data_IF_302160163400
#
_entry.id   IF_302160163400
#
_cell.length_a   1.000
_cell.length_b   1.000
_cell.length_c   1.000
_cell.angle_alpha   90.00
_cell.angle_beta   90.00
_cell.angle_gamma   90.00
#
_symmetry.space_group_name_H-M   'P 1'
#
loop_
_entity.id
_entity.type
_entity.pdbx_description
1 polymer ?
#
# COMPACT_ATOMS: atom_id res chain seq x y z
N UNK A 1 -49.10 25.29 -29.64
CA UNK A 1 -49.95 26.13 -29.68
C UNK A 1 -50.00 27.62 -28.55
N UNK A 2 -50.29 28.70 -29.29
CA UNK A 2 -49.86 30.24 -29.12
C UNK A 2 -50.76 30.52 -27.66
N UNK A 3 -49.48 31.61 -26.90
CA UNK A 3 -49.50 32.23 -26.16
C UNK A 3 -51.12 33.31 -25.53
N UNK A 4 -51.73 33.96 -25.41
CA UNK A 4 -51.43 35.30 -24.65
C UNK A 4 -50.43 36.16 -23.93
N UNK A 5 -49.69 37.49 -23.95
CA UNK A 5 -49.39 38.46 -23.76
C UNK A 5 -50.40 39.51 -22.80
N UNK A 6 -49.67 40.30 -21.73
CA UNK A 6 -48.92 41.81 -21.41
C UNK A 6 -49.24 41.90 -20.40
N UNK A 7 -48.25 42.97 -20.07
CA UNK A 7 -47.50 43.96 -20.34
C UNK A 7 -46.76 44.90 -18.71
N UNK A 8 -45.51 45.31 -19.11
CA UNK A 8 -44.87 46.42 -18.34
C UNK A 8 -43.11 46.53 -17.98
N UNK A 9 -42.52 46.69 -18.99
CA UNK A 9 -41.92 48.51 -18.87
C UNK A 9 -41.19 48.80 -17.61
N UNK A 10 -39.90 49.11 -16.83
CA UNK A 10 -39.28 50.77 -18.00
C UNK A 10 -37.69 50.21 -17.97
N UNK A 11 -37.01 51.54 -18.67
CA UNK A 11 -35.78 51.48 -18.73
C UNK A 11 -34.40 51.51 -19.07
N UNK A 12 -34.42 52.18 -20.54
CA UNK A 12 -33.06 52.40 -21.29
C UNK A 12 -32.56 53.60 -20.97
N UNK A 13 -31.90 53.83 -20.71
CA UNK A 13 -31.25 55.60 -20.77
C UNK A 13 -30.34 55.57 -22.12
N UNK A 14 -29.90 56.79 -22.88
CA UNK A 14 -29.38 56.77 -24.58
C UNK A 14 -27.68 57.09 -23.97
N UNK A 15 -27.61 56.71 -25.31
CA UNK A 15 -26.07 57.27 -25.54
C UNK A 15 -25.75 58.95 -25.90
N UNK A 16 -25.35 59.95 -25.50
CA UNK A 16 -24.64 61.32 -26.42
C UNK A 16 -23.48 61.05 -26.36
N UNK A 17 -23.04 60.76 -28.16
CA UNK A 17 -21.53 61.14 -29.26
C UNK A 17 -21.29 62.44 -28.41
N UNK A 18 -20.00 63.03 -28.78
CA UNK A 18 -19.80 64.20 -28.73
C UNK A 18 -17.97 64.03 -28.90
N UNK A 19 -17.30 64.24 -29.96
CA UNK A 19 -15.75 63.43 -30.78
C UNK A 19 -14.65 65.09 -30.17
N UNK A 20 -13.53 64.40 -29.52
CA UNK A 20 -12.43 64.78 -30.10
C UNK A 20 -11.37 63.51 -30.30
N UNK A 21 -10.09 64.55 -30.79
CA UNK A 21 -9.35 63.29 -31.24
C UNK A 21 -8.22 63.66 -30.57
N UNK A 22 -7.49 62.37 -29.92
CA UNK A 22 -6.07 62.51 -28.90
C UNK A 22 -5.04 60.89 -29.98
N UNK A 23 -4.59 61.33 -30.26
CA UNK A 23 -3.64 60.30 -31.05
C UNK A 23 -2.49 59.79 -29.38
N UNK A 24 -2.59 58.18 -29.74
CA UNK A 24 -2.00 57.43 -29.02
C UNK A 24 -2.21 55.97 -29.17
N UNK A 25 -0.97 55.79 -30.02
CA UNK A 25 -0.68 53.96 -30.22
C UNK A 25 -0.33 53.77 -28.70
N UNK A 26 -0.89 52.58 -28.30
CA UNK A 26 -0.15 51.61 -27.25
C UNK A 26 -1.29 50.68 -27.45
N UNK A 27 -1.00 49.61 -28.09
CA UNK A 27 -1.24 47.67 -27.14
C UNK A 27 -2.67 46.98 -27.37
N UNK A 28 -3.38 46.81 -28.22
CA UNK A 28 -3.70 46.18 -28.27
C UNK A 28 -3.65 44.53 -28.51
N UNK A 29 -2.32 43.96 -27.39
CA UNK A 29 -1.99 42.91 -27.55
C UNK A 29 -2.04 41.83 -26.27
N UNK A 30 -2.66 42.48 -25.69
CA UNK A 30 -2.63 41.95 -23.73
C UNK A 30 -4.41 40.82 -23.91
N UNK A 31 -5.07 41.26 -24.87
CA UNK A 31 -6.27 40.56 -24.72
C UNK A 31 -6.82 39.22 -25.13
N UNK A 32 -5.45 39.15 -26.28
CA UNK A 32 -5.78 37.91 -27.07
C UNK A 32 -4.40 36.60 -26.27
N UNK A 33 -3.85 37.00 -25.20
CA UNK A 33 -2.75 36.52 -24.56
C UNK A 33 -3.47 35.80 -23.53
N UNK A 34 -4.76 36.13 -23.35
CA UNK A 34 -5.44 35.41 -21.78
C UNK A 34 -6.38 34.56 -21.66
N UNK A 35 -6.19 33.87 -23.59
CA UNK A 35 -7.17 33.15 -23.82
C UNK A 35 -6.45 31.88 -24.38
N UNK A 36 -5.19 32.25 -24.53
CA UNK A 36 -4.46 30.99 -25.22
C UNK A 36 -3.54 30.21 -23.88
N UNK A 37 -4.48 29.34 -23.63
CA UNK A 37 -4.06 28.04 -22.45
C UNK A 37 -2.78 27.71 -22.22
N UNK A 38 -2.63 27.75 -20.68
CA UNK A 38 -0.82 27.88 -20.28
C UNK A 38 -0.97 26.50 -20.98
N UNK A 39 -0.18 26.41 -21.44
CA UNK A 39 0.83 25.40 -21.96
C UNK A 39 0.90 24.11 -20.68
N UNK A 40 0.04 22.59 -21.12
CA UNK A 40 0.17 22.22 -19.86
C UNK A 40 1.73 21.67 -19.96
N UNK A 41 2.50 22.22 -18.25
CA UNK A 41 3.60 21.64 -18.26
C UNK A 41 4.20 19.74 -19.12
N UNK A 42 4.69 20.01 -19.80
CA UNK A 42 5.06 18.32 -20.40
C UNK A 42 5.08 17.16 -19.29
N UNK A 43 4.38 17.13 -18.57
CA UNK A 43 4.23 16.01 -17.63
C UNK A 43 5.30 14.61 -18.21
N UNK A 44 6.12 14.20 -17.78
CA UNK A 44 6.79 12.78 -18.36
C UNK A 44 6.20 11.78 -18.39
N UNK A 45 6.27 11.13 -19.97
CA UNK A 45 5.03 10.09 -20.37
C UNK A 45 4.81 9.45 -18.58
N UNK A 46 5.79 9.23 -17.96
CA UNK A 46 5.59 8.21 -16.55
C UNK A 46 4.96 8.60 -15.87
N UNK A 47 4.73 10.08 -15.25
CA UNK A 47 3.66 10.86 -14.51
C UNK A 47 2.14 10.66 -14.83
N UNK A 48 2.40 10.64 -16.31
CA UNK A 48 0.61 10.85 -16.80
C UNK A 48 0.08 9.13 -16.87
N UNK A 49 1.23 8.28 -16.91
CA UNK A 49 0.97 6.90 -16.17
C UNK A 49 0.58 6.54 -15.28
N UNK A 50 1.23 6.82 -14.12
CA UNK A 50 1.20 6.36 -12.70
C UNK A 50 0.15 7.56 -11.84
N UNK A 51 -0.60 8.61 -12.50
CA UNK A 51 -2.11 9.31 -12.10
C UNK A 51 -2.95 8.99 -12.18
N UNK A 52 -2.93 8.18 -13.18
CA UNK A 52 -4.46 7.03 -13.30
C UNK A 52 -4.46 6.08 -12.12
N UNK A 53 -6.15 5.71 -12.16
CA UNK A 53 -6.36 4.62 -11.23
C UNK A 53 -5.98 3.22 -11.98
N UNK A 54 -5.50 2.26 -11.11
CA UNK A 54 -5.19 1.27 -11.24
C UNK A 54 -6.47 0.25 -11.32
N UNK A 55 -6.97 -0.45 -12.84
CA UNK A 55 -7.41 -1.57 -12.87
C UNK A 55 -7.84 -2.43 -11.57
N UNK A 56 -9.18 -2.47 -11.20
CA UNK A 56 -9.51 -3.35 -9.79
C UNK A 56 -9.27 -4.99 -10.55
N UNK A 57 -9.95 -5.18 -11.80
CA UNK A 57 -9.61 -6.57 -12.36
C UNK A 57 -8.23 -7.57 -12.34
N UNK A 58 -8.34 -8.44 -11.64
CA UNK A 58 -7.51 -9.39 -11.59
C UNK A 58 -5.81 -8.38 -10.32
N UNK A 59 -6.43 -7.81 -10.00
CA UNK A 59 -5.27 -6.63 -8.98
C UNK A 59 -5.08 -7.73 -7.71
N UNK A 60 -6.07 -8.45 -7.41
CA UNK A 60 -5.90 -9.47 -5.89
C UNK A 60 -4.71 -10.39 -6.24
N UNK A 61 -3.91 -10.37 -7.69
CA UNK A 61 -3.03 -11.03 -8.16
C UNK A 61 -2.04 -10.38 -7.27
N UNK A 62 -1.63 -9.00 -7.17
CA UNK A 62 -0.40 -8.23 -6.41
C UNK A 62 -0.35 -8.60 -4.86
N UNK A 63 -1.50 -8.84 -4.27
CA UNK A 63 -2.29 -8.92 -2.85
C UNK A 63 -1.79 -10.26 -2.57
N UNK A 64 -2.03 -11.65 -3.12
CA UNK A 64 -1.33 -12.88 -3.32
C UNK A 64 -0.21 -12.96 -3.24
N UNK A 65 0.50 -11.91 -3.97
CA UNK A 65 2.21 -11.55 -3.91
C UNK A 65 2.81 -11.53 -2.28
N UNK A 66 1.49 -10.62 -2.12
CA UNK A 66 2.06 -10.20 -0.31
C UNK A 66 2.17 -11.24 0.86
N UNK A 67 1.15 -12.43 0.38
CA UNK A 67 0.98 -13.48 1.23
C UNK A 67 2.58 -14.64 1.10
N UNK A 68 2.91 -14.57 0.18
CA UNK A 68 4.43 -15.04 -0.21
C UNK A 68 5.56 -14.40 0.84
N UNK A 69 5.46 -12.94 0.52
CA UNK A 69 6.18 -12.11 1.34
C UNK A 69 5.89 -12.21 2.62
N UNK A 70 4.85 -12.35 3.09
CA UNK A 70 4.59 -12.24 4.44
C UNK A 70 5.09 -13.41 5.16
N UNK A 71 4.86 -14.96 4.50
CA UNK A 71 5.52 -16.01 4.86
C UNK A 71 6.73 -15.99 5.23
N UNK A 72 7.46 -15.51 3.93
CA UNK A 72 8.74 -15.75 4.18
C UNK A 72 9.26 -14.75 5.49
N UNK A 73 8.81 -13.78 5.67
CA UNK A 73 9.33 -12.66 6.49
C UNK A 73 9.07 -13.02 7.82
N UNK A 74 7.59 -13.53 8.35
CA UNK A 74 7.01 -14.35 9.95
C UNK A 74 7.58 -15.45 9.72
N UNK A 75 8.40 -16.22 9.12
CA UNK A 75 9.04 -17.44 8.89
C UNK A 75 10.45 -16.97 9.63
N UNK A 76 11.13 -16.45 9.04
CA UNK A 76 12.11 -15.54 9.19
C UNK A 76 12.64 -14.93 10.75
N UNK A 77 11.12 -14.18 11.04
CA UNK A 77 11.60 -13.51 12.31
C UNK A 77 10.96 -14.19 13.20
N UNK A 78 10.24 -15.46 12.94
CA UNK A 78 10.04 -16.09 14.53
C UNK A 78 10.92 -17.13 14.95
N UNK A 79 11.58 -17.52 13.76
CA UNK A 79 12.66 -18.72 14.06
C UNK A 79 14.34 -17.77 14.58
N UNK A 80 14.59 -16.41 14.05
CA UNK A 80 15.35 -15.62 14.56
C UNK A 80 15.26 -14.55 15.77
N UNK A 81 14.07 -13.68 16.31
CA UNK A 81 14.00 -13.07 16.51
C UNK A 81 12.77 -13.72 18.25
N UNK A 82 12.01 -14.70 17.54
CA UNK A 82 11.16 -15.28 18.10
C UNK A 82 9.60 -14.36 18.32
N UNK A 83 9.20 -13.31 17.54
CA UNK A 83 8.61 -12.34 17.33
C UNK A 83 7.87 -12.45 15.95
N UNK A 84 6.86 -12.21 15.60
CA UNK A 84 6.34 -12.10 14.47
C UNK A 84 6.40 -10.54 13.98
N UNK A 85 6.46 -10.27 12.72
CA UNK A 85 6.07 -9.19 12.25
C UNK A 85 4.94 -8.47 11.49
N UNK A 86 4.67 -9.54 10.70
CA UNK A 86 3.40 -9.31 10.25
C UNK A 86 2.20 -9.66 11.16
N UNK A 87 1.91 -11.06 11.86
CA UNK A 87 0.93 -11.32 12.50
C UNK A 87 0.85 -11.07 14.17
N UNK A 88 0.29 -9.74 14.25
CA UNK A 88 -0.21 -9.65 15.83
C UNK A 88 -0.87 -10.24 16.73
N UNK A 89 -1.64 -11.57 16.28
CA UNK A 89 -2.21 -12.05 17.27
C UNK A 89 -1.52 -12.86 18.71
N UNK A 90 -0.31 -13.74 18.05
CA UNK A 90 0.35 -14.32 18.38
C UNK A 90 1.41 -13.67 19.28
N UNK A 91 1.64 -12.33 18.49
CA UNK A 91 2.30 -11.49 19.83
C UNK A 91 1.89 -10.62 20.97
N UNK A 92 0.48 -9.95 20.70
CA UNK A 92 -0.56 -9.84 22.08
C UNK A 92 0.02 -10.98 23.00
N UNK A 93 -0.43 -12.18 22.85
CA UNK A 93 -0.30 -13.23 23.62
C UNK A 93 1.23 -13.42 24.24
N UNK A 94 2.60 -13.10 23.31
CA UNK A 94 3.82 -13.08 23.84
C UNK A 94 3.58 -11.55 24.66
N UNK A 95 3.23 -10.72 24.67
CA UNK A 95 3.20 -9.46 25.42
C UNK A 95 2.49 -9.75 26.75
N UNK A 96 1.27 -10.58 27.23
CA UNK A 96 0.43 -10.50 27.85
C UNK A 96 1.22 -11.71 28.99
N UNK A 97 1.94 -12.43 28.51
CA UNK A 97 2.85 -13.28 29.03
C UNK A 97 4.36 -12.76 29.68
N UNK A 98 4.35 -11.43 29.20
CA UNK A 98 5.56 -10.52 29.69
C UNK A 98 5.92 -10.85 31.61
N UNK A 99 5.14 -10.21 31.84
CA UNK A 99 4.26 -10.55 33.60
C UNK A 99 5.56 -11.83 34.30
N UNK A 100 5.08 -13.26 33.83
CA UNK A 100 5.35 -14.01 33.99
C UNK A 100 6.55 -14.92 33.38
N UNK A 101 6.92 -14.16 32.12
CA UNK A 101 7.78 -14.83 31.36
C UNK A 101 9.13 -15.07 32.16
N UNK A 102 9.88 -15.77 31.89
CA UNK A 102 11.62 -15.80 32.10
C UNK A 102 12.99 -15.57 30.71
N UNK A 103 11.95 -14.92 29.71
CA UNK A 103 12.62 -14.94 28.38
C UNK A 103 11.73 -13.40 28.07
N UNK A 104 13.11 -12.20 27.66
CA UNK A 104 12.88 -10.75 26.67
C UNK A 104 11.94 -10.94 25.53
N UNK A 105 11.12 -11.96 25.04
CA UNK A 105 10.61 -12.01 24.15
C UNK A 105 9.76 -11.65 23.83
N UNK A 106 8.64 -11.37 25.08
CA UNK A 106 7.58 -10.41 24.93
C UNK A 106 7.93 -8.63 24.98
N UNK A 107 9.15 -8.17 25.13
CA UNK A 107 9.68 -6.76 24.78
C UNK A 107 9.84 -6.81 22.81
N UNK A 108 10.39 -7.77 22.09
CA UNK A 108 10.29 -8.08 20.90
C UNK A 108 8.94 -8.15 20.34
N UNK A 109 8.32 -9.17 20.90
CA UNK A 109 6.81 -8.64 20.16
C UNK A 109 5.95 -7.23 20.56
N UNK A 110 6.02 -6.94 21.63
CA UNK A 110 5.77 -5.39 22.02
C UNK A 110 6.03 -4.46 21.32
N UNK A 111 7.63 -4.69 20.61
CA UNK A 111 8.18 -3.39 19.34
C UNK A 111 7.44 -3.82 18.60
N UNK A 112 7.28 -5.16 17.81
CA UNK A 112 6.16 -5.54 16.42
C UNK A 112 5.15 -4.97 16.50
N UNK A 113 4.14 -4.79 17.68
CA UNK A 113 3.06 -4.72 17.80
C UNK A 113 2.99 -2.65 17.79
N UNK A 114 3.83 -2.49 18.33
CA UNK A 114 3.83 -1.19 18.32
C UNK A 114 4.07 -0.09 17.11
N UNK A 115 4.81 -0.83 16.52
CA UNK A 115 5.94 -0.57 15.09
C UNK A 115 4.57 -0.73 14.23
N UNK A 116 3.73 -1.47 14.11
CA UNK A 116 2.48 -2.47 13.57
C UNK A 116 1.41 -1.40 13.18
N UNK A 117 0.85 -0.95 14.81
CA UNK A 117 0.11 0.12 15.05
C UNK A 117 0.53 1.75 14.37
N UNK A 118 1.59 2.10 14.56
CA UNK A 118 2.12 2.92 14.31
C UNK A 118 2.13 2.87 12.56
N UNK A 119 2.64 2.12 11.98
CA UNK A 119 2.83 1.82 10.43
C UNK A 119 1.31 1.67 10.17
N UNK A 120 0.38 0.86 10.70
CA UNK A 120 -1.36 1.18 10.36
C UNK A 120 -2.27 2.91 9.80
N UNK A 121 -1.42 3.23 11.38
CA UNK A 121 -1.69 4.99 11.03
C UNK A 121 -1.44 5.85 10.25
N UNK A 122 0.22 5.43 9.88
CA UNK A 122 1.18 6.12 8.41
C UNK A 122 0.11 6.12 7.24
N UNK A 123 0.39 4.75 6.90
CA UNK A 123 -0.31 4.17 5.73
C UNK A 123 -1.69 4.57 5.49
N UNK A 124 -2.44 4.49 6.47
CA UNK A 124 -3.69 4.84 6.26
C UNK A 124 -3.62 6.30 5.96
N UNK A 125 -3.24 7.38 6.50
CA UNK A 125 -2.74 8.80 6.16
C UNK A 125 -2.35 8.78 4.85
N UNK A 126 -1.26 8.05 4.32
CA UNK A 126 -0.53 7.96 3.03
C UNK A 126 -1.94 8.02 2.16
N UNK A 127 -2.79 7.03 2.44
CA UNK A 127 -3.61 6.39 1.26
C UNK A 127 -4.47 7.52 1.25
N UNK A 128 -4.96 8.53 2.34
CA UNK A 128 -5.94 9.56 2.73
C UNK A 128 -5.69 10.85 1.68
N UNK A 129 -4.71 11.21 2.32
CA UNK A 129 -4.10 12.67 1.98
C UNK A 129 -3.67 12.76 0.99
N UNK A 130 -3.45 12.17 -0.23
CA UNK A 130 -2.48 11.91 -1.33
C UNK A 130 -3.37 12.42 -2.58
N UNK A 131 -4.87 11.75 -2.15
CA UNK A 131 -5.80 11.56 -3.55
C UNK A 131 -6.60 11.50 -3.43
N UNK A 132 -7.69 12.07 -4.33
CA UNK A 132 -9.17 11.49 -3.90
C UNK A 132 -9.59 10.21 -4.46
N UNK A 133 -8.75 9.61 -4.78
CA UNK A 133 -8.91 7.88 -5.06
C UNK A 133 -7.84 7.55 -4.39
N UNK A 134 -7.73 6.19 -3.66
CA UNK A 134 -6.81 5.18 -2.96
C UNK A 134 -6.27 4.28 -3.87
N UNK A 135 -6.77 4.58 -5.03
CA UNK A 135 -6.22 3.09 -6.09
C UNK A 135 -5.58 3.76 -7.12
N UNK A 136 -5.04 5.19 -7.04
CA UNK A 136 -4.01 5.59 -7.87
C UNK A 136 -2.55 5.17 -7.92
N UNK A 137 -2.08 4.44 -9.11
CA UNK A 137 -1.27 3.95 -9.37
C UNK A 137 0.11 4.27 -8.68
N UNK A 138 0.30 5.57 -8.58
CA UNK A 138 1.56 6.21 -7.63
C UNK A 138 1.34 6.14 -6.36
N UNK A 139 0.40 6.53 -5.63
CA UNK A 139 -0.28 5.97 -4.85
C UNK A 139 0.46 4.61 -3.50
N UNK A 140 0.45 3.55 -4.61
CA UNK A 140 0.36 2.21 -4.63
C UNK A 140 1.62 2.05 -4.46
N UNK A 141 2.43 2.62 -5.07
CA UNK A 141 4.08 2.38 -5.94
C UNK A 141 4.25 2.87 -4.68
N UNK A 142 4.66 4.41 -4.40
CA UNK A 142 4.87 4.64 -3.32
C UNK A 142 4.60 4.05 -1.85
N UNK A 143 3.64 3.50 -1.48
CA UNK A 143 3.19 2.48 -0.77
C UNK A 143 4.23 1.44 -0.60
N UNK A 144 4.46 0.54 -1.57
CA UNK A 144 5.14 -0.47 -1.79
C UNK A 144 6.74 -0.37 -2.34
N UNK A 145 6.92 1.35 -2.50
CA UNK A 145 8.52 2.01 -2.31
C UNK A 145 9.02 1.82 -0.72
N UNK A 146 8.11 2.62 0.24
CA UNK A 146 8.34 3.30 1.41
C UNK A 146 8.70 1.40 2.13
N UNK A 147 7.39 0.86 2.12
CA UNK A 147 7.28 -0.90 2.47
C UNK A 147 8.72 -1.54 1.74
N UNK A 148 9.40 -1.29 0.84
CA UNK A 148 10.61 -2.00 0.18
C UNK A 148 11.74 -1.41 1.30
N UNK A 149 11.96 -0.17 1.34
CA UNK A 149 12.59 0.66 1.95
C UNK A 149 13.05 0.19 3.14
N UNK A 150 12.06 -0.32 4.28
CA UNK A 150 11.67 -0.71 5.15
C UNK A 150 12.22 -1.72 5.26
N UNK A 151 12.07 -2.59 4.63
CA UNK A 151 12.32 -3.94 4.65
C UNK A 151 14.07 -4.10 3.98
N UNK A 152 14.06 -3.17 3.61
CA UNK A 152 15.89 -3.46 3.05
C UNK A 152 16.70 -2.48 4.18
N UNK A 153 16.23 -1.45 5.06
CA UNK A 153 16.96 -1.12 6.18
C UNK A 153 16.96 -1.93 7.01
N UNK A 154 15.85 -2.84 7.31
CA UNK A 154 16.12 -4.16 8.34
C UNK A 154 16.71 -5.15 7.66
N UNK A 155 17.29 -5.32 6.38
CA UNK A 155 18.12 -6.34 5.71
C UNK A 155 19.49 -6.01 5.55
N UNK A 156 19.85 -4.66 5.77
CA UNK A 156 20.71 -4.10 5.98
C UNK A 156 21.54 -3.82 7.54
N UNK A 157 20.65 -3.68 8.62
CA UNK A 157 21.32 -3.81 9.78
C UNK A 157 21.28 -5.37 10.11
N UNK A 158 20.63 -6.16 9.19
CA UNK A 158 21.41 -7.78 9.86
C UNK A 158 22.22 -8.12 8.94
N UNK A 159 22.31 -7.73 7.48
CA UNK A 159 23.44 -8.25 6.98
C UNK A 159 24.89 -7.61 7.48
N UNK A 160 25.47 -6.54 7.81
CA UNK A 160 26.21 -5.22 7.82
C UNK A 160 26.43 -4.70 9.71
N UNK A 161 25.59 -5.29 10.04
CA UNK A 161 25.34 -4.56 11.63
C UNK A 161 26.12 -5.46 12.39
N UNK A 162 25.99 -5.09 13.94
CA UNK A 162 26.71 -5.90 14.83
C UNK A 162 25.87 -7.26 15.18
N UNK A 163 26.55 -8.40 15.40
CA UNK A 163 26.68 -9.80 15.35
C UNK A 163 26.58 -10.17 16.92
N UNK A 164 25.92 -11.47 17.15
CA UNK A 164 26.05 -12.27 18.82
C UNK A 164 25.20 -11.75 19.65
N UNK A 165 23.86 -11.48 19.13
CA UNK A 165 22.77 -10.92 20.50
C UNK A 165 22.28 -13.07 20.49
N UNK A 166 22.38 -13.14 21.66
CA UNK A 166 21.59 -14.76 22.11
C UNK A 166 19.90 -14.72 21.72
N UNK A 167 19.27 -15.86 22.35
CA UNK A 167 17.90 -15.33 21.89
C UNK A 167 16.85 -14.49 22.64
N UNK A 168 17.34 -14.32 23.66
CA UNK A 168 16.93 -13.40 25.04
C UNK A 168 17.64 -11.78 25.10
N UNK A 169 18.39 -11.36 23.77
CA UNK A 169 19.15 -10.24 23.80
C UNK A 169 17.99 -9.59 23.31
N UNK A 170 17.60 -8.32 23.53
CA UNK A 170 16.84 -7.23 23.04
C UNK A 170 17.71 -5.67 22.83
N UNK A 171 19.42 -5.87 21.90
CA UNK A 171 19.93 -4.80 21.33
C UNK A 171 19.35 -4.01 20.46
N UNK A 172 19.56 -2.80 20.46
CA UNK A 172 19.05 -2.12 19.26
C UNK A 172 18.91 -2.85 17.51
N UNK A 173 20.12 -3.57 17.06
CA UNK A 173 19.86 -4.31 16.29
C UNK A 173 19.40 -5.43 15.84
N UNK A 174 18.43 -5.55 16.90
CA UNK A 174 17.48 -6.37 16.94
C UNK A 174 16.35 -6.28 16.66
N UNK A 175 15.80 -4.96 17.85
CA UNK A 175 14.52 -4.45 18.09
C UNK A 175 14.02 -3.68 16.43
N UNK A 176 15.04 -3.01 15.89
CA UNK A 176 15.08 -2.38 15.28
C UNK A 176 15.15 -2.98 14.16
N UNK A 177 15.26 -3.86 13.23
CA UNK A 177 14.63 -5.01 12.29
C UNK A 177 13.59 -5.65 12.29
N UNK A 178 12.75 -5.66 13.59
CA UNK A 178 11.47 -5.76 14.51
C UNK A 178 10.70 -5.01 13.79
N UNK A 179 11.04 -3.82 14.13
CA UNK A 179 10.32 -2.70 14.23
C UNK A 179 10.13 -1.79 12.67
N UNK A 180 11.25 -1.73 11.89
CA UNK A 180 11.08 -1.88 10.74
C UNK A 180 10.19 -2.60 9.55
N UNK A 181 10.33 -3.79 9.79
CA UNK A 181 9.35 -5.00 9.39
C UNK A 181 8.41 -4.75 9.84
N UNK A 182 7.99 -4.94 10.84
CA UNK A 182 6.31 -4.57 11.71
C UNK A 182 5.74 -3.53 10.78
N UNK A 183 6.29 -2.47 11.19
CA UNK A 183 6.14 -1.23 10.75
C UNK A 183 5.11 -1.40 9.06
N UNK A 184 5.89 -1.66 8.15
CA UNK A 184 6.07 -2.04 6.82
C UNK A 184 4.57 -2.52 6.34
N UNK A 185 4.46 -3.70 7.30
CA UNK A 185 3.83 -5.12 7.04
C UNK A 185 2.37 -4.78 6.91
N UNK A 186 1.52 -3.79 7.77
CA UNK A 186 0.59 -3.13 7.39
C UNK A 186 0.17 -2.33 6.49
N UNK A 187 1.05 -1.88 5.58
CA UNK A 187 1.14 -1.31 4.49
C UNK A 187 0.21 -2.27 3.11
N UNK A 188 1.05 -3.18 2.77
CA UNK A 188 -0.24 -4.49 2.34
C UNK A 188 -1.73 -4.14 2.87
N UNK A 189 -1.95 -4.19 3.95
CA UNK A 189 -3.38 -4.66 4.69
C UNK A 189 -4.27 -3.44 4.10
N UNK A 190 -3.33 -2.32 4.19
CA UNK A 190 -4.00 -1.06 4.04
C UNK A 190 -4.46 -0.77 2.59
N UNK A 191 -3.62 -1.47 1.78
CA UNK A 191 -3.43 -1.30 -0.05
C UNK A 191 -4.80 -2.34 -0.17
N UNK A 192 -5.09 -3.80 0.78
CA UNK A 192 -5.46 -4.24 0.04
C UNK A 192 -7.12 -3.97 0.65
N UNK A 193 -7.50 -3.03 1.17
CA UNK A 193 -8.71 -2.52 2.08
C UNK A 193 -8.73 -0.83 0.93
N UNK A 194 -7.77 -0.33 0.27
CA UNK A 194 -7.82 0.64 -0.35
C UNK A 194 -8.71 -0.26 -2.13
N UNK A 195 -7.93 -0.92 -2.53
CA UNK A 195 -8.77 -1.74 -3.36
C UNK A 195 -9.95 -2.72 -3.44
N UNK A 196 -10.17 -2.63 -2.08
CA UNK A 196 -11.97 -3.17 -1.70
C UNK A 196 -12.06 -4.67 -1.73
N UNK A 197 -10.60 -5.11 -1.41
CA UNK A 197 -10.69 -7.02 -1.49
C UNK A 197 -10.20 -6.99 0.51
N UNK A 198 -11.10 -6.68 0.97
CA UNK A 198 -11.14 -6.61 2.74
C UNK A 198 -10.99 -7.73 3.29
N UNK A 199 -10.88 -9.38 2.38
CA UNK A 199 -10.42 -10.15 3.20
C UNK A 199 -8.51 -10.39 2.75
N UNK A 200 -8.98 -9.92 1.54
CA UNK A 200 -6.86 -10.41 0.98
C UNK A 200 -5.61 -9.18 2.12
N UNK A 201 -6.03 -9.31 3.43
CA UNK A 201 -5.01 -8.31 3.81
C UNK A 201 -3.44 -8.81 4.45
N UNK A 202 -3.15 -10.03 4.15
CA UNK A 202 -1.66 -10.85 3.96
C UNK A 202 -1.35 -10.30 4.97
N UNK A 203 -2.33 -10.36 6.40
CA UNK A 203 -1.39 -10.10 7.37
C UNK A 203 -2.37 -10.62 8.60
N UNK A 204 -3.15 -11.21 8.44
CA UNK A 204 -4.10 -12.11 9.44
C UNK A 204 -5.00 -13.33 8.09
N UNK A 205 -5.17 -14.58 8.48
CA UNK A 205 -5.35 -14.92 8.21
C UNK A 205 -6.81 -16.62 8.80
N UNK A 206 -7.17 -16.03 10.02
CA UNK A 206 -7.83 -16.85 10.92
C UNK A 206 -9.26 -16.37 10.36
N UNK A 207 -9.47 -15.08 9.81
CA UNK A 207 -10.70 -14.82 9.22
C UNK A 207 -11.20 -15.49 8.09
N UNK A 208 -9.71 -15.68 6.90
CA UNK A 208 -9.57 -16.24 5.97
C UNK A 208 -9.98 -18.28 6.35
N UNK A 209 -9.55 -18.61 6.82
CA UNK A 209 -9.82 -19.79 7.19
C UNK A 209 -11.70 -19.94 7.70
N UNK A 210 -12.23 -19.58 8.61
CA UNK A 210 -13.18 -19.44 9.05
C UNK A 210 -13.97 -19.05 7.67
N UNK A 211 -13.91 -18.07 6.41
CA UNK A 211 -15.11 -17.86 5.82
C UNK A 211 -14.62 -18.87 4.49
N UNK A 212 -13.74 -19.36 4.49
CA UNK A 212 -13.12 -20.27 3.48
C UNK A 212 -13.99 -21.78 3.75
N UNK A 213 -13.45 -22.55 5.57
CA UNK A 213 -14.51 -23.47 5.99
C UNK A 213 -16.31 -23.30 6.13
N UNK A 214 -16.48 -22.12 6.07
CA UNK A 214 -17.87 -21.90 6.31
C UNK A 214 -18.54 -21.31 4.54
N UNK A 215 -17.96 -21.45 3.55
CA UNK A 215 -18.31 -21.64 2.35
C UNK A 215 -18.84 -22.43 1.39
N UNK A 216 -20.68 -22.28 1.26
CA UNK A 216 -21.27 -23.44 0.88
C UNK A 216 -20.43 -23.64 -0.37
N UNK A 217 -19.91 -23.18 -1.06
CA UNK A 217 -19.66 -23.61 -2.61
C UNK A 217 -17.85 -24.32 -2.44
N UNK A 218 -17.81 -24.61 -0.84
CA UNK A 218 -15.86 -24.85 -0.77
C UNK A 218 -15.60 -25.93 -2.23
N UNK A 219 -16.11 -27.01 -2.34
CA UNK A 219 -16.17 -28.43 -3.02
C UNK A 219 -16.38 -27.57 -4.74
N UNK A 220 -16.96 -26.82 -4.85
CA UNK A 220 -17.60 -26.67 -6.35
C UNK A 220 -16.59 -26.17 -7.41
N UNK A 221 -16.50 -26.00 -8.79
CA UNK A 221 -15.87 -25.67 -10.19
C UNK A 221 -14.65 -24.59 -9.19
N UNK A 222 -13.54 -24.58 -9.71
CA UNK A 222 -12.97 -23.12 -9.47
C UNK A 222 -13.03 -22.01 -10.32
N UNK A 223 -13.90 -22.35 -11.49
CA UNK A 223 -14.64 -21.59 -12.43
C UNK A 223 -15.37 -20.45 -12.26
N UNK A 224 -16.06 -20.89 -10.78
CA UNK A 224 -17.68 -20.80 -10.19
C UNK A 224 -17.20 -19.57 -9.30
N UNK A 225 -16.04 -19.79 -8.20
CA UNK A 225 -16.40 -18.86 -7.46
C UNK A 225 -14.81 -18.24 -7.15
N UNK A 226 -14.39 -16.93 -7.26
CA UNK A 226 -13.38 -16.18 -7.57
C UNK A 226 -13.20 -15.82 -5.72
N UNK A 227 -13.75 -15.73 -5.44
CA UNK A 227 -13.46 -15.40 -3.80
C UNK A 227 -13.22 -16.59 -3.13
N UNK A 228 -13.75 -17.41 -3.21
CA UNK A 228 -13.61 -18.73 -2.63
C UNK A 228 -11.91 -19.12 -3.06
N UNK A 229 -12.03 -18.84 -4.01
CA UNK A 229 -10.14 -19.39 -4.84
C UNK A 229 -9.51 -18.88 -4.18
N UNK A 230 -9.09 -16.80 -3.77
CA UNK A 230 -8.63 -16.31 -3.46
C UNK A 230 -8.13 -16.30 -1.74
N UNK A 231 -9.31 -16.89 -1.16
CA UNK A 231 -9.72 -17.86 0.11
C UNK A 231 -8.41 -19.15 0.53
N UNK A 232 -8.71 -19.87 -0.65
CA UNK A 232 -8.02 -20.92 -0.79
C UNK A 232 -6.43 -20.73 -0.98
N UNK A 233 -6.02 -19.67 -1.67
CA UNK A 233 -4.96 -19.12 -2.56
C UNK A 233 -4.14 -18.73 -1.61
N UNK A 234 -4.71 -18.10 -0.48
CA UNK A 234 -4.03 -16.38 0.86
C UNK A 234 -3.48 -17.77 1.39
N UNK A 235 -4.20 -18.41 2.28
CA UNK A 235 -2.71 -19.67 3.54
C UNK A 235 -2.25 -20.20 2.47
N UNK A 236 -2.48 -20.65 1.27
CA UNK A 236 -1.56 -21.75 -0.08
C UNK A 236 -0.47 -21.04 0.31
N UNK A 237 -0.52 -19.62 -0.16
CA UNK A 237 0.97 -18.72 -0.67
C UNK A 237 1.75 -18.15 0.65
N UNK A 238 0.93 -18.36 2.21
CA UNK A 238 1.52 -17.78 2.96
C UNK A 238 2.53 -19.14 3.53
N UNK A 239 1.75 -20.36 3.50
CA UNK A 239 2.71 -21.67 3.86
C UNK A 239 3.61 -22.09 2.61
N UNK A 240 3.37 -21.81 1.77
CA UNK A 240 4.54 -21.41 0.57
C UNK A 240 5.81 -20.52 1.05
N UNK A 241 5.70 -18.98 1.08
CA UNK A 241 6.28 -18.23 1.62
C UNK A 241 7.09 -18.43 2.71
N UNK A 242 6.36 -19.19 3.50
CA UNK A 242 7.10 -19.62 5.27
C UNK A 242 7.94 -20.91 4.55
N UNK A 243 7.66 -21.66 3.85
CA UNK A 243 8.53 -23.04 3.41
C UNK A 243 10.05 -22.57 2.96
N UNK A 244 10.12 -21.67 2.23
CA UNK A 244 10.80 -20.84 1.36
C UNK A 244 11.52 -19.86 2.53
N UNK A 245 11.01 -19.13 3.07
CA UNK A 245 11.52 -18.72 4.18
C UNK A 245 12.32 -19.42 5.32
N UNK A 246 11.96 -20.55 5.40
CA UNK A 246 12.55 -21.94 6.81
C UNK A 246 13.88 -22.64 5.93
N UNK A 247 13.79 -22.44 4.33
CA UNK A 247 14.59 -23.21 3.56
C UNK A 247 16.02 -22.00 3.79
N UNK A 248 15.60 -20.76 3.02
CA UNK A 248 17.08 -19.76 2.90
C UNK A 248 17.10 -19.66 4.33
N UNK A 249 16.04 -19.70 5.52
CA UNK A 249 16.80 -19.46 6.97
C UNK A 249 17.82 -20.55 7.34
N UNK A 250 18.00 -22.11 6.93
CA UNK A 250 18.87 -23.13 6.98
C UNK A 250 20.07 -22.95 6.14
N UNK A 251 20.13 -22.15 5.19
CA UNK A 251 21.23 -21.75 3.92
C UNK A 251 22.41 -20.76 4.76
N UNK A 252 23.57 -20.19 4.13
CA UNK A 252 24.41 -19.62 4.60
C UNK A 252 23.68 -18.43 4.42
N UNK A 253 23.00 -17.85 3.80
CA UNK A 253 22.01 -16.57 3.57
C UNK A 253 21.55 -16.05 5.07
N UNK A 254 20.67 -17.05 6.38
CA UNK A 254 20.25 -17.28 7.25
C UNK A 254 19.16 -16.14 7.21
N UNK A 255 18.69 -15.40 8.68
CA UNK A 255 17.70 -14.49 7.54
C UNK A 255 18.31 -12.99 7.22
N UNK A 256 19.17 -12.29 6.89
CA UNK A 256 19.04 -11.47 6.06
C UNK A 256 18.69 -11.85 4.55
N UNK A 257 19.20 -13.31 4.07
CA UNK A 257 18.43 -13.43 2.58
C UNK A 257 17.17 -13.59 3.19
N UNK A 258 16.68 -14.40 3.56
CA UNK A 258 15.01 -13.82 3.33
C UNK A 258 14.49 -12.80 3.64
N UNK A 259 15.33 -11.61 4.05
CA UNK A 259 15.00 -10.37 4.10
C UNK A 259 15.04 -9.59 2.66
N UNK A 260 16.69 -9.66 2.34
CA UNK A 260 16.53 -9.69 1.03
C UNK A 260 15.97 -10.04 -0.07
N UNK A 261 15.40 -11.30 0.50
CA UNK A 261 14.15 -11.68 -0.89
C UNK A 261 13.16 -11.37 -0.76
N UNK A 262 12.64 -10.87 0.10
CA UNK A 262 11.28 -9.86 0.29
C UNK A 262 11.81 -8.55 -0.11
N UNK A 263 12.83 -8.05 0.00
CA UNK A 263 13.11 -6.32 -0.87
C UNK A 263 12.83 -7.07 -2.46
N UNK A 264 13.31 -7.97 -3.14
CA UNK A 264 13.37 -8.20 -4.06
C UNK A 264 11.88 -8.52 -4.41
N UNK A 265 10.96 -9.28 -3.85
CA UNK A 265 9.96 -9.89 -4.33
C UNK A 265 8.78 -8.34 -4.20
N UNK A 266 9.02 -7.64 -2.89
CA UNK A 266 8.34 -6.22 -2.68
C UNK A 266 8.55 -5.18 -3.99
N UNK A 267 9.54 -5.16 -4.59
CA UNK A 267 9.82 -4.47 -5.60
C UNK A 267 9.60 -4.96 -7.18
N UNK A 268 9.08 -6.25 -7.10
CA UNK A 268 8.16 -6.83 -7.80
C UNK A 268 6.81 -6.11 -7.93
N UNK A 269 6.70 -6.33 -7.01
CA UNK A 269 5.31 -5.95 -6.38
C UNK A 269 5.20 -4.42 -6.66
N UNK A 270 6.11 -3.57 -6.73
CA UNK A 270 5.82 -2.31 -6.72
C UNK A 270 6.41 -2.22 -8.27
N UNK A 271 6.97 -2.41 -8.88
CA UNK A 271 7.24 -2.41 -10.78
C UNK A 271 5.83 -3.36 -11.36
N UNK A 272 5.13 -3.94 -10.74
CA UNK A 272 4.06 -4.50 -11.25
C UNK A 272 2.77 -3.61 -10.96
N UNK A 273 2.82 -2.94 -9.77
CA UNK A 273 1.74 -1.37 -9.76
C UNK A 273 1.89 -0.52 -11.30
N UNK A 274 3.53 -0.10 -11.04
CA UNK A 274 3.81 0.59 -12.06
C UNK A 274 2.99 0.11 -13.46
N UNK A 275 3.23 -0.73 -13.98
CA UNK A 275 2.69 -1.39 -15.05
C UNK A 275 1.58 -1.92 -15.18
N UNK A 276 0.80 -1.64 -14.10
CA UNK A 276 -0.74 -2.35 -14.26
C UNK A 276 -1.72 -1.50 -15.19
N UNK A 277 -2.50 -2.74 -15.68
CA UNK A 277 -3.66 -1.47 -16.30
C UNK A 277 -3.76 -0.39 -15.52
N UNK A 278 -4.51 0.79 -16.30
CA UNK A 278 -5.23 1.92 -16.11
C UNK A 278 -6.80 0.80 -16.18
N UNK A 279 -7.50 1.93 -15.14
CA UNK A 279 -8.71 1.84 -15.20
C UNK A 279 -9.32 2.64 -16.27
N UNK A 280 -9.97 1.58 -16.93
CA UNK A 280 -10.65 2.77 -18.59
C UNK A 280 -11.87 3.33 -17.81
N UNK A 281 -11.86 5.02 -17.83
CA UNK A 281 -12.63 5.80 -18.04
C UNK A 281 -14.50 5.64 -18.52
N UNK A 282 -15.25 5.18 -18.17
CA UNK A 282 -16.46 5.41 -19.16
C UNK A 282 -16.80 6.98 -19.81
#
# INVERSE_FOLDING_TARGET
MAQPQNPASYGTVAGTGESRPGNGILNGNDESQALLGRKPKSGTWLRKKLVVDARRDWADVMLLGCYIITGILDSASISTWGAFVSMQTGNTVYLGLGPTAGTNRWKKSGSSILAFCIGSFFFSRLHRMFSPSPTRKWVLCLSFAIQTLFVAGAAAIVTWGPKGAGPDDVPWYVITPIALVAFQSCGQAVASRALKYNALTSVVLTSIYCDLFSDAALFESVFVNAERNRRVAAPSLLLIGAIIGGLVQKSELGTAGALWLAVVLKLVIMCGWAAWPAEQGL
#
